data_IF_873913299150
#
_entry.id   IF_873913299150
#
_cell.length_a   1.000
_cell.length_b   1.000
_cell.length_c   1.000
_cell.angle_alpha   90.00
_cell.angle_beta   90.00
_cell.angle_gamma   90.00
#
_symmetry.space_group_name_H-M   'P 1'
#
loop_
_entity.id
_entity.type
_entity.pdbx_description
1 polymer ?
#
# COMPACT_ATOMS: atom_id res chain seq x y z
N UNK A 1 35.28 37.05 62.14
CA UNK A 1 35.30 35.46 62.63
C UNK A 1 34.05 34.94 61.78
N UNK A 2 34.20 34.31 61.37
CA UNK A 2 33.72 32.71 61.30
C UNK A 2 33.43 32.51 60.20
N UNK A 3 33.67 31.67 59.17
CA UNK A 3 33.44 30.81 57.97
C UNK A 3 33.20 29.74 58.99
N UNK A 4 32.07 28.70 58.46
CA UNK A 4 32.59 27.74 57.60
C UNK A 4 31.62 27.19 56.62
N UNK A 5 32.38 26.54 56.16
CA UNK A 5 31.99 25.49 54.63
C UNK A 5 31.03 24.37 55.27
N UNK A 6 30.35 23.93 54.26
CA UNK A 6 29.16 22.76 54.36
C UNK A 6 28.71 22.50 52.97
N UNK A 7 29.94 21.37 52.36
CA UNK A 7 29.25 20.21 51.67
C UNK A 7 28.27 20.45 50.55
N UNK A 8 29.19 20.45 49.37
CA UNK A 8 28.50 19.91 48.38
C UNK A 8 28.07 18.18 48.02
N UNK A 9 26.81 17.98 48.38
CA UNK A 9 25.98 17.29 47.58
C UNK A 9 26.32 16.52 46.12
N UNK A 10 26.42 15.82 46.42
CA UNK A 10 26.36 15.14 44.69
C UNK A 10 24.81 14.43 44.38
N UNK A 11 24.42 15.37 43.43
CA UNK A 11 23.41 14.63 42.69
C UNK A 11 23.52 13.75 41.61
N UNK A 12 22.76 12.74 42.27
CA UNK A 12 23.09 11.29 41.36
C UNK A 12 22.31 11.53 40.97
N UNK A 13 22.39 12.18 39.11
CA UNK A 13 21.99 11.31 37.90
C UNK A 13 21.65 10.30 37.46
N UNK A 14 20.60 9.85 38.25
CA UNK A 14 20.60 8.67 37.75
C UNK A 14 20.16 8.65 36.26
N UNK A 15 21.01 8.19 35.40
CA UNK A 15 20.93 8.10 33.63
C UNK A 15 19.46 6.87 33.80
N UNK A 16 18.28 7.87 32.97
CA UNK A 16 17.26 7.18 32.72
C UNK A 16 17.57 6.82 31.16
N UNK A 17 17.40 5.45 31.74
CA UNK A 17 17.44 4.52 30.41
C UNK A 17 16.58 4.86 29.61
N UNK A 18 16.49 5.25 27.99
CA UNK A 18 15.68 5.80 27.04
C UNK A 18 14.99 5.17 26.58
N UNK A 19 13.64 5.03 27.15
CA UNK A 19 12.28 3.88 26.35
C UNK A 19 12.93 3.97 24.82
N UNK A 20 13.50 2.91 24.54
CA UNK A 20 13.62 2.48 23.10
C UNK A 20 12.32 2.28 22.46
N UNK A 21 11.73 3.32 21.88
CA UNK A 21 10.48 3.27 21.36
C UNK A 21 10.49 2.24 20.34
N UNK A 22 9.28 1.30 20.32
CA UNK A 22 8.81 -0.01 19.75
C UNK A 22 9.06 0.58 18.18
N UNK A 23 10.62 0.91 17.49
CA UNK A 23 10.58 1.18 16.15
C UNK A 23 9.62 -0.09 15.33
N UNK A 24 8.54 0.75 14.63
CA UNK A 24 7.31 -0.09 14.05
C UNK A 24 8.54 -1.51 12.59
N UNK A 25 7.76 -2.25 13.14
CA UNK A 25 8.60 -3.50 12.00
C UNK A 25 8.12 -3.08 10.75
N UNK A 26 7.43 -2.27 10.49
CA UNK A 26 7.18 -2.05 9.10
C UNK A 26 7.07 -0.97 8.49
N UNK A 27 8.36 -0.17 7.60
CA UNK A 27 8.57 0.68 7.11
C UNK A 27 7.47 1.15 5.79
N UNK A 28 7.20 2.38 4.98
CA UNK A 28 6.51 2.64 3.63
C UNK A 28 7.14 3.67 3.20
N UNK A 29 8.07 2.84 2.36
CA UNK A 29 8.97 4.39 1.39
C UNK A 29 8.39 4.32 0.05
N UNK A 30 8.76 5.42 -0.59
CA UNK A 30 7.83 5.96 -1.84
C UNK A 30 9.09 4.51 -2.72
N UNK A 31 8.31 3.62 -3.75
CA UNK A 31 9.00 2.98 -4.39
C UNK A 31 9.58 3.30 -6.05
N UNK A 32 10.84 2.65 -6.22
CA UNK A 32 11.57 3.33 -7.21
C UNK A 32 12.06 2.13 -8.32
N UNK A 33 12.33 2.44 -9.59
CA UNK A 33 12.92 1.61 -10.47
C UNK A 33 13.55 0.40 -10.09
N UNK A 34 14.47 0.38 -8.91
CA UNK A 34 15.23 -0.51 -8.49
C UNK A 34 14.55 -1.55 -7.62
N UNK A 35 13.40 -1.28 -7.12
CA UNK A 35 12.21 -1.87 -6.38
C UNK A 35 11.79 -2.92 -7.31
N UNK A 36 11.66 -3.36 -8.49
CA UNK A 36 11.12 -3.97 -9.83
C UNK A 36 11.17 -5.44 -8.88
N UNK A 37 12.18 -6.19 -8.83
CA UNK A 37 12.15 -7.40 -7.83
C UNK A 37 11.42 -7.79 -7.14
N UNK A 38 11.59 -6.81 -6.06
CA UNK A 38 11.20 -7.19 -4.65
C UNK A 38 9.46 -6.87 -5.24
N UNK A 39 8.92 -5.70 -5.49
CA UNK A 39 7.44 -5.90 -6.15
C UNK A 39 7.25 -6.99 -6.55
N UNK A 40 7.55 -7.49 -7.65
CA UNK A 40 7.37 -8.27 -8.30
C UNK A 40 7.21 -9.83 -7.45
N UNK A 41 8.60 -10.35 -6.58
CA UNK A 41 8.18 -11.43 -5.28
C UNK A 41 6.93 -10.87 -4.71
N UNK A 42 6.50 -9.62 -4.07
CA UNK A 42 5.83 -9.29 -3.28
C UNK A 42 3.80 -9.92 -3.99
N UNK A 43 3.72 -9.29 -5.21
CA UNK A 43 2.85 -10.13 -5.99
C UNK A 43 3.02 -11.22 -6.17
N UNK A 44 3.65 -12.34 -7.14
CA UNK A 44 3.75 -13.26 -7.37
C UNK A 44 3.44 -14.20 -5.51
N UNK A 45 3.76 -13.55 -4.46
CA UNK A 45 3.34 -14.10 -2.81
C UNK A 45 2.21 -13.64 -2.88
N UNK A 46 1.26 -12.63 -3.81
CA UNK A 46 0.22 -12.47 -2.91
C UNK A 46 -0.99 -13.09 -3.81
N UNK A 47 -0.94 -12.95 -4.92
CA UNK A 47 -2.21 -12.82 -6.07
C UNK A 47 -2.29 -14.38 -5.85
N UNK A 48 -1.86 -15.29 -6.38
CA UNK A 48 -1.81 -17.23 -6.54
C UNK A 48 -2.94 -16.94 -5.38
N UNK A 49 -2.34 -16.95 -4.09
CA UNK A 49 -3.18 -17.33 -2.63
C UNK A 49 -3.90 -16.71 -2.56
N UNK A 50 -4.08 -15.42 -2.79
CA UNK A 50 -5.48 -15.02 -2.28
C UNK A 50 -6.43 -14.58 -3.08
N UNK A 51 -6.20 -14.42 -4.56
CA UNK A 51 -7.33 -14.91 -5.52
C UNK A 51 -7.91 -15.96 -6.15
N UNK A 52 -6.99 -17.08 -5.56
CA UNK A 52 -7.26 -18.62 -5.84
C UNK A 52 -9.03 -19.15 -4.86
N UNK A 53 -9.93 -18.43 -4.21
CA UNK A 53 -11.19 -18.61 -4.04
C UNK A 53 -12.28 -18.20 -4.20
N UNK A 54 -11.57 -17.09 -5.60
CA UNK A 54 -12.72 -15.90 -6.06
C UNK A 54 -12.59 -15.92 -7.65
N UNK A 55 -11.48 -17.06 -8.44
CA UNK A 55 -11.38 -16.71 -9.75
C UNK A 55 -11.42 -18.75 -10.01
N UNK A 56 -11.90 -19.28 -11.27
CA UNK A 56 -11.81 -20.22 -11.76
C UNK A 56 -10.23 -20.25 -12.01
N UNK A 57 -9.83 -21.42 -11.96
CA UNK A 57 -8.32 -21.64 -11.53
C UNK A 57 -7.78 -21.59 -13.15
N UNK A 58 -8.70 -21.84 -14.49
CA UNK A 58 -7.58 -21.55 -15.37
C UNK A 58 -7.66 -20.52 -16.01
N UNK A 59 -8.63 -19.77 -15.70
CA UNK A 59 -8.42 -18.24 -15.79
C UNK A 59 -6.91 -17.60 -15.04
N UNK A 60 -7.40 -17.76 -13.68
CA UNK A 60 -6.31 -17.24 -12.80
C UNK A 60 -4.79 -17.78 -13.16
N UNK A 61 -4.90 -18.72 -13.85
CA UNK A 61 -3.35 -19.18 -14.60
C UNK A 61 -2.86 -18.39 -15.68
N UNK A 62 -4.32 -18.10 -16.38
CA UNK A 62 -3.70 -17.27 -17.68
C UNK A 62 -3.22 -15.91 -17.13
N UNK A 63 -4.17 -15.33 -16.15
CA UNK A 63 -4.12 -13.53 -15.78
C UNK A 63 -2.74 -13.49 -15.16
N UNK A 64 -2.28 -14.17 -13.99
CA UNK A 64 -1.30 -14.33 -12.91
C UNK A 64 0.05 -13.62 -13.66
N UNK A 65 0.06 -14.28 -15.04
CA UNK A 65 1.64 -13.82 -15.58
C UNK A 65 1.34 -12.11 -15.93
N UNK A 66 0.54 -11.66 -16.28
CA UNK A 66 -0.02 -10.58 -17.18
C UNK A 66 -0.05 -9.30 -15.34
N UNK A 67 -0.34 -10.16 -14.39
CA UNK A 67 -0.65 -9.02 -13.18
C UNK A 67 0.22 -9.21 -12.44
N UNK A 68 1.25 -10.02 -12.08
CA UNK A 68 2.49 -9.88 -11.39
C UNK A 68 3.50 -9.67 -11.80
N UNK A 69 3.69 -9.32 -12.73
CA UNK A 69 5.44 -8.22 -12.91
C UNK A 69 5.02 -6.67 -12.34
N UNK A 70 5.99 -6.30 -11.87
CA UNK A 70 5.94 -4.68 -11.56
C UNK A 70 5.88 -3.88 -12.55
N UNK A 71 5.09 -2.84 -12.58
CA UNK A 71 5.04 -2.01 -13.59
C UNK A 71 5.69 -0.83 -13.51
N UNK A 72 6.78 -0.78 -14.69
CA UNK A 72 7.90 0.10 -14.67
C UNK A 72 7.20 1.90 -14.65
N UNK A 73 6.51 2.07 -14.97
CA UNK A 73 5.44 3.43 -15.01
C UNK A 73 4.90 3.74 -13.63
N UNK A 74 4.86 2.97 -12.75
CA UNK A 74 3.91 2.46 -11.24
C UNK A 74 5.65 3.40 -10.35
N UNK A 75 6.55 2.56 -10.56
CA UNK A 75 7.39 2.27 -9.94
C UNK A 75 8.81 4.20 -10.22
N UNK A 76 8.22 4.46 -11.44
CA UNK A 76 8.74 6.42 -11.47
C UNK A 76 7.78 6.88 -11.48
N UNK A 77 6.61 6.43 -10.63
CA UNK A 77 5.31 7.86 -10.78
C UNK A 77 5.68 8.32 -9.00
N UNK A 78 6.17 8.03 -8.55
CA UNK A 78 6.40 8.79 -7.07
C UNK A 78 5.33 8.77 -6.14
N UNK A 79 4.28 7.91 -6.68
CA UNK A 79 2.90 7.63 -5.77
C UNK A 79 2.14 6.31 -5.83
N UNK A 80 3.88 5.42 -6.08
CA UNK A 80 3.81 3.79 -5.70
C UNK A 80 4.63 3.57 -4.35
N UNK A 81 4.55 2.72 -3.49
CA UNK A 81 4.77 2.50 -2.33
C UNK A 81 5.38 1.17 -1.98
N UNK A 82 6.70 0.83 -1.30
CA UNK A 82 6.81 -0.66 -0.59
C UNK A 82 6.96 -0.43 0.63
N UNK A 83 5.73 -1.46 1.09
CA UNK A 83 6.30 -1.62 2.46
C UNK A 83 7.36 -2.80 2.70
N UNK A 84 8.12 -2.83 3.82
CA UNK A 84 9.57 -3.66 4.20
C UNK A 84 9.25 -3.62 5.72
N UNK A 85 9.39 -5.08 5.90
CA UNK A 85 9.54 -5.82 7.11
C UNK A 85 11.21 -5.90 7.67
N UNK A 86 11.18 -4.98 9.14
CA UNK A 86 12.52 -4.96 9.43
C UNK A 86 13.78 -4.40 8.60
N UNK A 87 12.78 -3.41 7.87
CA UNK A 87 14.17 -2.29 6.81
C UNK A 87 14.70 -3.49 5.41
N UNK A 88 14.11 -4.85 5.46
CA UNK A 88 14.69 -5.45 4.50
C UNK A 88 13.35 -6.09 3.90
N UNK A 89 12.87 -7.34 4.08
CA UNK A 89 11.86 -7.76 3.32
C UNK A 89 10.89 -7.44 2.76
N UNK A 90 10.44 -6.91 1.56
CA UNK A 90 9.20 -6.19 0.93
C UNK A 90 8.09 -7.37 0.99
N UNK A 91 7.03 -6.81 1.83
CA UNK A 91 5.70 -7.44 2.25
C UNK A 91 4.50 -6.93 1.86
N UNK A 92 4.95 -5.92 1.22
CA UNK A 92 3.01 -5.14 0.44
C UNK A 92 3.54 -4.14 -0.40
N UNK A 93 2.80 -3.80 -1.75
CA UNK A 93 3.13 -2.77 -1.90
C UNK A 93 1.54 -2.49 -3.07
N UNK A 94 1.40 -1.02 -3.02
CA UNK A 94 0.59 -0.51 -3.38
C UNK A 94 0.65 1.25 -4.02
N UNK A 95 0.10 1.72 -4.79
CA UNK A 95 -0.13 3.07 -5.36
C UNK A 95 -1.32 3.70 -6.12
N UNK A 96 -0.96 5.18 -6.32
CA UNK A 96 -2.32 5.53 -7.21
C UNK A 96 -1.60 6.06 -8.15
N UNK A 97 -2.86 6.57 -9.37
CA UNK A 97 -1.72 7.73 -10.46
C UNK A 97 -3.63 8.19 -10.52
N UNK A 98 -3.52 9.45 -11.41
CA UNK A 98 -4.35 10.44 -11.45
C UNK A 98 -4.99 9.75 -13.41
N UNK A 99 -3.77 8.83 -14.04
CA UNK A 99 -4.48 8.32 -15.07
C UNK A 99 -5.61 7.21 -14.58
N UNK A 100 -6.43 7.05 -15.22
CA UNK A 100 -7.68 5.71 -15.13
C UNK A 100 -6.21 4.70 -15.63
N UNK A 101 -6.81 3.51 -15.27
CA UNK A 101 -6.40 2.30 -15.44
C UNK A 101 -6.09 1.76 -17.14
N UNK A 102 -5.20 1.25 -17.34
CA UNK A 102 -4.78 1.06 -19.33
C UNK A 102 -5.42 2.12 -20.01
N UNK A 103 -5.72 3.48 -19.56
CA UNK A 103 -5.46 4.34 -20.50
C UNK A 103 -4.90 5.75 -19.73
N UNK A 104 -4.58 6.83 -21.33
CA UNK A 104 -3.54 8.27 -20.75
C UNK A 104 -4.92 8.93 -19.99
N UNK A 105 -6.11 8.63 -19.78
CA UNK A 105 -7.53 9.39 -19.44
C UNK A 105 -6.89 10.07 -17.79
N UNK A 106 -7.04 11.63 -17.64
CA UNK A 106 -6.93 12.24 -16.17
C UNK A 106 -8.21 12.87 -16.36
N UNK A 107 -9.17 12.21 -15.12
CA UNK A 107 -10.36 13.14 -14.05
C UNK A 107 -9.84 13.94 -13.34
N UNK A 108 -10.11 15.26 -13.38
CA UNK A 108 -9.66 16.45 -12.48
C UNK A 108 -10.57 15.68 -11.15
N UNK A 109 -9.23 16.01 -9.98
CA UNK A 109 -9.61 15.33 -8.83
C UNK A 109 -9.73 14.13 -8.26
N UNK A 110 -9.97 12.90 -9.13
CA UNK A 110 -10.04 11.53 -8.82
C UNK A 110 -8.48 11.24 -8.80
N UNK A 111 -8.19 10.12 -8.35
CA UNK A 111 -6.84 9.41 -8.09
C UNK A 111 -7.45 7.97 -8.29
N UNK A 112 -6.31 6.97 -9.20
CA UNK A 112 -6.88 5.55 -8.86
C UNK A 112 -6.15 4.84 -8.78
N UNK A 113 -6.24 4.04 -8.01
CA UNK A 113 -5.79 2.89 -6.63
C UNK A 113 -4.96 2.09 -7.93
N UNK A 114 -3.90 1.46 -7.50
CA UNK A 114 -3.27 0.67 -8.25
C UNK A 114 -2.22 -0.33 -7.34
N UNK A 115 -2.46 -1.54 -8.23
CA UNK A 115 -1.72 -2.73 -7.78
C UNK A 115 -1.56 -2.81 -6.21
N UNK A 116 -2.20 -2.81 -5.45
CA UNK A 116 -2.51 -3.15 -3.96
C UNK A 116 -1.88 -4.73 -3.45
N UNK A 117 -0.85 -5.13 -3.43
CA UNK A 117 -0.21 -5.94 -2.55
C UNK A 117 -0.06 -6.57 -0.99
N UNK A 118 -0.14 -7.31 -0.33
CA UNK A 118 0.30 -7.71 0.65
C UNK A 118 0.65 -8.96 0.86
N UNK A 119 2.08 -9.98 1.05
CA UNK A 119 2.48 -11.46 1.41
C UNK A 119 1.34 -11.70 1.53
N UNK A 120 0.84 -13.12 1.35
CA UNK A 120 -0.03 -13.90 1.91
C UNK A 120 0.36 -14.58 3.47
N UNK A 121 1.54 -14.44 3.65
CA UNK A 121 1.76 -14.92 4.84
C UNK A 121 2.03 -13.96 5.97
N UNK A 122 2.11 -12.10 4.97
CA UNK A 122 1.57 -10.52 5.94
C UNK A 122 0.38 -10.55 6.22
N UNK A 123 -0.55 -11.21 5.33
CA UNK A 123 -1.95 -10.50 5.93
C UNK A 123 -2.24 -10.31 7.47
N UNK A 124 -3.19 -9.30 7.32
CA UNK A 124 -3.54 -9.48 8.86
C UNK A 124 -3.12 -8.42 9.52
N UNK A 125 -1.80 -8.10 9.60
CA UNK A 125 -1.09 -7.24 9.97
C UNK A 125 -0.47 -5.41 9.68
N UNK A 126 -2.24 -5.10 8.98
CA UNK A 126 -2.23 -3.92 8.93
C UNK A 126 -1.32 -3.05 7.69
N UNK A 127 -0.78 -3.87 7.28
CA UNK A 127 0.45 -3.40 6.05
C UNK A 127 -0.39 -2.82 4.59
N UNK A 128 -1.73 -3.61 4.04
CA UNK A 128 -2.63 -2.67 3.35
C UNK A 128 -3.05 -1.64 3.98
N UNK A 129 -3.56 -1.16 4.89
CA UNK A 129 -3.67 0.26 5.44
C UNK A 129 -2.89 0.88 5.23
N UNK A 130 -1.79 0.42 6.04
CA UNK A 130 -0.42 1.20 6.09
C UNK A 130 0.00 2.31 4.61
N UNK A 131 0.03 1.24 3.83
CA UNK A 131 0.05 1.93 2.47
C UNK A 131 -0.64 3.26 2.48
N UNK A 132 -2.07 2.14 1.84
CA UNK A 132 -3.58 3.35 2.08
C UNK A 132 -3.30 4.46 2.52
N UNK A 133 -3.03 4.72 3.41
CA UNK A 133 -3.07 5.79 4.46
C UNK A 133 -1.76 6.79 3.95
N UNK A 134 -0.61 6.31 3.83
CA UNK A 134 0.46 7.05 2.80
C UNK A 134 -0.55 7.35 1.43
N UNK A 135 -0.62 6.73 0.30
CA UNK A 135 -1.24 6.92 -0.92
C UNK A 135 -2.68 8.63 -0.31
N UNK A 136 -3.34 8.04 0.76
CA UNK A 136 -4.66 8.96 0.92
C UNK A 136 -3.77 10.24 1.27
N UNK A 137 -2.71 10.39 2.31
CA UNK A 137 -1.83 11.63 2.68
C UNK A 137 -1.30 12.65 1.55
N UNK A 138 -1.06 11.79 0.75
CA UNK A 138 -0.20 12.00 -0.59
C UNK A 138 -1.29 12.65 -1.82
N UNK A 139 -1.87 11.94 -2.04
CA UNK A 139 -3.50 12.37 -3.05
C UNK A 139 -4.22 13.59 -2.60
N UNK A 140 -4.25 13.48 -0.94
CA UNK A 140 -5.16 15.28 -0.67
C UNK A 140 -4.18 15.90 -0.22
N UNK A 141 -2.37 16.27 -0.21
CA UNK A 141 -2.19 17.22 -0.61
C UNK A 141 -1.99 17.62 -2.25
N UNK A 142 -1.93 16.64 -3.06
CA UNK A 142 -2.13 16.60 -4.69
C UNK A 142 -3.89 17.29 -5.18
N UNK A 143 -4.48 17.52 -4.09
CA UNK A 143 -6.09 18.03 -4.26
C UNK A 143 -7.14 16.83 -4.82
N UNK A 144 -6.52 15.82 -5.17
CA UNK A 144 -7.72 14.64 -5.11
C UNK A 144 -8.51 14.50 -4.20
N UNK A 145 -9.82 14.47 -4.32
CA UNK A 145 -10.61 14.16 -3.91
C UNK A 145 -11.39 13.01 -3.49
N UNK A 146 -11.25 12.16 -4.95
CA UNK A 146 -11.80 10.75 -4.98
C UNK A 146 -10.66 9.71 -5.22
N UNK A 147 -10.79 8.82 -4.29
CA UNK A 147 -10.08 7.70 -5.04
C UNK A 147 -11.08 6.27 -5.24
N UNK A 148 -10.71 6.05 -6.65
CA UNK A 148 -11.43 4.99 -7.78
C UNK A 148 -10.18 4.25 -7.94
N UNK A 149 -11.13 2.64 -7.51
CA UNK A 149 -10.51 1.51 -7.58
C UNK A 149 -10.79 -0.04 -8.47
N UNK A 150 -10.27 -0.72 -9.11
CA UNK A 150 -10.58 -1.66 -9.88
C UNK A 150 -10.74 -2.99 -8.95
N UNK A 151 -11.30 -2.89 -8.12
CA UNK A 151 -11.21 -4.51 -7.06
C UNK A 151 -11.27 -5.43 -7.64
N UNK A 152 -10.28 -6.33 -7.45
CA UNK A 152 -10.31 -8.25 -7.86
C UNK A 152 -11.84 -8.65 -6.45
N UNK A 153 -12.60 -9.36 -6.99
CA UNK A 153 -13.93 -9.80 -6.13
C UNK A 153 -13.35 -10.13 -4.80
N UNK A 154 -11.79 -10.80 -4.62
CA UNK A 154 -11.37 -11.30 -3.19
C UNK A 154 -10.75 -9.62 -2.90
N UNK A 155 -10.79 -8.57 -3.01
CA UNK A 155 -10.09 -7.78 -2.47
C UNK A 155 -11.48 -6.56 -2.06
N UNK A 156 -12.86 -6.70 -2.59
CA UNK A 156 -13.40 -5.89 -2.38
C UNK A 156 -13.84 -5.73 -0.67
N UNK A 157 -13.70 -7.21 0.38
CA UNK A 157 -14.06 -6.46 1.72
C UNK A 157 -12.89 -5.58 2.07
N UNK A 158 -11.62 -5.80 1.80
CA UNK A 158 -10.36 -4.90 2.21
C UNK A 158 -10.65 -3.24 1.84
N UNK A 159 -11.23 -3.12 0.19
CA UNK A 159 -11.51 -1.83 0.14
C UNK A 159 -12.53 -1.10 0.63
N UNK A 160 -13.69 -2.08 1.13
CA UNK A 160 -15.16 -1.66 2.24
C UNK A 160 -14.54 -1.58 3.31
N UNK A 161 -13.73 -2.23 3.87
CA UNK A 161 -13.03 -1.73 5.67
C UNK A 161 -12.21 -0.51 5.34
N UNK A 162 -11.75 -0.31 3.85
CA UNK A 162 -11.25 1.22 4.12
C UNK A 162 -12.05 2.34 3.81
N UNK A 163 -13.52 2.24 3.54
CA UNK A 163 -14.52 3.33 3.42
C UNK A 163 -14.85 3.22 2.36
N UNK A 164 -14.55 2.54 0.87
CA UNK A 164 -15.32 2.56 -0.52
C UNK A 164 -16.20 1.57 -0.30
N UNK A 165 -16.94 2.37 -1.41
CA UNK A 165 -18.42 2.33 -1.82
C UNK A 165 -18.57 1.22 -3.45
N UNK A 166 -19.16 0.18 -3.52
CA UNK A 166 -19.26 -0.84 -4.76
C UNK A 166 -20.22 0.59 -5.50
N UNK A 167 -19.70 0.44 -6.70
CA UNK A 167 -20.05 1.23 -8.03
C UNK A 167 -21.22 0.23 -8.82
N UNK A 168 -20.39 -0.19 -9.19
CA UNK A 168 -20.57 -1.40 -10.29
C UNK A 168 -20.04 -2.49 -10.38
N UNK A 169 -20.40 -3.80 -11.03
CA UNK A 169 -19.10 -4.86 -11.47
C UNK A 169 -18.89 -4.77 -12.89
N UNK A 170 -17.57 -5.12 -13.06
CA UNK A 170 -16.85 -4.46 -14.15
C UNK A 170 -15.84 -5.64 -14.66
N UNK A 171 -15.49 -6.19 -15.65
CA UNK A 171 -14.62 -6.82 -16.47
C UNK A 171 -13.67 -5.83 -16.86
N UNK A 172 -12.53 -6.38 -15.88
CA UNK A 172 -11.12 -5.82 -16.64
C UNK A 172 -10.50 -6.53 -17.74
N UNK A 173 -9.92 -5.69 -18.78
CA UNK A 173 -9.31 -6.35 -19.72
C UNK A 173 -8.04 -6.41 -19.39
N UNK A 174 -6.97 -7.96 -19.44
CA UNK A 174 -5.99 -8.05 -18.98
C UNK A 174 -4.92 -8.17 -20.73
N UNK A 175 -5.87 -9.09 -21.39
CA UNK A 175 -5.40 -9.61 -23.15
C UNK A 175 -6.80 -9.73 -23.90
N UNK A 176 -6.55 -9.84 -25.44
CA UNK A 176 -7.70 -10.12 -25.89
C UNK A 176 -8.88 -11.00 -25.45
N UNK A 177 -8.35 -12.42 -24.91
CA UNK A 177 -9.05 -12.85 -24.33
C UNK A 177 -8.70 -13.32 -22.90
N UNK A 178 -8.56 -12.35 -22.35
CA UNK A 178 -8.19 -12.53 -20.92
C UNK A 178 -9.47 -11.67 -19.97
N UNK A 179 -9.99 -11.66 -19.21
CA UNK A 179 -11.11 -10.88 -18.76
C UNK A 179 -11.09 -10.80 -17.58
N UNK A 180 -10.75 -10.09 -16.10
CA UNK A 180 -11.02 -10.62 -15.10
C UNK A 180 -12.35 -9.60 -14.04
N UNK A 181 -13.15 -10.46 -14.08
CA UNK A 181 -14.18 -9.94 -13.13
C UNK A 181 -13.90 -9.35 -12.18
N UNK A 182 -14.17 -7.72 -11.49
CA UNK A 182 -13.78 -7.11 -10.49
C UNK A 182 -15.44 -6.12 -10.24
N UNK A 183 -14.92 -4.83 -8.97
CA UNK A 183 -15.71 -4.10 -8.84
C UNK A 183 -15.23 -2.47 -8.97
N UNK A 184 -16.13 -2.15 -9.75
CA UNK A 184 -15.15 -0.49 -9.33
C UNK A 184 -15.80 -0.21 -7.94
N UNK A 185 -15.12 0.77 -7.53
CA UNK A 185 -15.53 1.23 -6.06
C UNK A 185 -15.18 2.43 -5.55
N UNK A 186 -15.43 3.44 -4.82
CA UNK A 186 -14.95 5.05 -4.96
C UNK A 186 -15.01 5.01 -3.57
N UNK A 187 -14.06 5.92 -2.85
CA UNK A 187 -14.15 6.61 -2.54
C UNK A 187 -13.90 8.04 -2.30
N UNK A 188 -14.84 9.07 -1.09
CA UNK A 188 -14.52 10.57 -0.84
C UNK A 188 -13.21 10.36 -0.28
N UNK A 189 -12.26 11.55 -0.23
CA UNK A 189 -11.57 12.01 0.40
C UNK A 189 -11.55 12.93 1.42
N UNK A 190 -11.51 13.17 2.71
CA UNK A 190 -11.49 14.20 3.33
C UNK A 190 -10.65 14.91 3.70
N UNK A 191 -11.02 16.22 3.07
CA UNK A 191 -10.41 17.76 3.07
C UNK A 191 -10.30 17.69 4.74
N UNK A 192 -8.64 17.46 5.22
CA UNK A 192 -8.25 17.69 6.60
C UNK A 192 -8.08 19.35 6.51
#
# INVERSE_FOLDING_TARGET
MDSPCGNASAVNIRQVKGERGVQSRISIDVANPSDAAAVTEVLEASYPHLMSSAYERGMLERALPLMTRANPKLLSSGTYFIARWDGEMAVGCGGWTPERPGTTEVEPGIGHIRHFATRADHTGRGIGRRIFDRCEAQACAERIAIFECYASVNAVPFYTALGFVAVEEIEVPLAIDIRLKGVRMRRSLQRG
#
